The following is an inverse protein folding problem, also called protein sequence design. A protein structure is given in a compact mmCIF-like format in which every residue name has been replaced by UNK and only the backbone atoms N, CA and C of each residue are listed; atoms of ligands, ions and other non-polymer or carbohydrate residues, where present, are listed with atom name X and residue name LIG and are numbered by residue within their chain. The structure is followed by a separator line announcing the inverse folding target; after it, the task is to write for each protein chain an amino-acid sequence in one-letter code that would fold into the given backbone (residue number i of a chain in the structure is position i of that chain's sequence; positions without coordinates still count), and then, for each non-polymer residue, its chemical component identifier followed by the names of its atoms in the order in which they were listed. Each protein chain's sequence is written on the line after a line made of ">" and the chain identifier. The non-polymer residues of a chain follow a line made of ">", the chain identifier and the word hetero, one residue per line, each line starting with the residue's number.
data_IF_352892678346
#
_entry.id   IF_352892678346
#
_cell.length_a   1.000
_cell.length_b   1.000
_cell.length_c   1.000
_cell.angle_alpha   90.00
_cell.angle_beta   90.00
_cell.angle_gamma   90.00
#
_symmetry.space_group_name_H-M   'P 1'
#
loop_
_entity.id
_entity.type
_entity.pdbx_description
1 polymer ?
#
# COMPACT_ATOMS: atom_id res chain seq x y z
N UNK A 1 -39.96 3.20 2.13
CA UNK A 1 -39.07 2.76 2.09
C UNK A 1 -39.10 2.24 0.77
N UNK A 2 -39.91 1.70 -0.47
CA UNK A 2 -40.07 1.47 -1.56
C UNK A 2 -39.42 2.61 -2.33
N UNK A 3 -38.95 3.76 -2.18
CA UNK A 3 -38.34 5.04 -2.70
C UNK A 3 -36.76 4.72 -2.39
N UNK A 4 -36.11 4.20 -1.31
CA UNK A 4 -34.80 4.15 -1.55
C UNK A 4 -34.37 2.91 -2.06
N UNK A 5 -35.00 1.81 -1.97
CA UNK A 5 -34.70 0.58 -2.63
C UNK A 5 -34.96 0.91 -3.84
N UNK A 6 -35.75 1.80 -4.97
CA UNK A 6 -35.58 1.91 -5.85
C UNK A 6 -34.82 3.46 -6.70
N UNK A 7 -34.19 4.04 -5.44
CA UNK A 7 -33.07 4.96 -5.82
C UNK A 7 -31.53 4.32 -5.90
N UNK A 8 -31.40 3.02 -4.61
CA UNK A 8 -29.93 2.03 -4.95
C UNK A 8 -30.08 1.49 -5.92
N UNK A 9 -31.26 1.23 -6.69
CA UNK A 9 -31.23 0.14 -7.94
C UNK A 9 -30.77 1.40 -9.14
N UNK A 10 -31.64 2.61 -9.39
CA UNK A 10 -31.21 3.69 -10.02
C UNK A 10 -30.05 3.94 -10.35
N UNK A 11 -29.43 4.23 -8.79
CA UNK A 11 -27.82 4.62 -8.78
C UNK A 11 -26.53 3.18 -9.42
N UNK A 12 -26.97 2.47 -8.86
CA UNK A 12 -26.24 1.52 -9.52
C UNK A 12 -26.35 1.15 -10.66
N UNK A 13 -27.56 1.27 -11.62
CA UNK A 13 -27.71 1.38 -12.94
C UNK A 13 -26.72 3.03 -13.58
N UNK A 14 -26.91 3.76 -13.06
CA UNK A 14 -26.03 5.05 -13.62
C UNK A 14 -24.59 4.53 -13.15
N UNK A 15 -24.16 4.21 -12.30
CA UNK A 15 -22.81 4.07 -11.70
C UNK A 15 -21.83 2.61 -12.80
N UNK A 16 -22.94 1.86 -13.42
CA UNK A 16 -22.74 0.79 -14.11
C UNK A 16 -22.36 0.92 -15.55
N UNK A 17 -22.96 1.97 -15.86
CA UNK A 17 -23.63 2.23 -17.24
C UNK A 17 -23.23 3.28 -17.67
N UNK A 18 -22.64 4.60 -17.13
CA UNK A 18 -22.68 5.95 -17.38
C UNK A 18 -21.13 6.14 -16.68
N UNK A 19 -20.62 5.48 -16.23
CA UNK A 19 -19.63 6.10 -15.72
C UNK A 19 -18.47 4.79 -16.43
N UNK A 20 -17.46 5.42 -16.72
CA UNK A 20 -16.28 5.01 -17.39
C UNK A 20 -15.19 3.84 -16.39
N UNK A 21 -15.49 2.56 -16.41
CA UNK A 21 -14.76 2.25 -15.02
C UNK A 21 -13.59 1.30 -16.26
N UNK A 22 -12.68 1.63 -15.48
CA UNK A 22 -11.30 1.08 -16.54
C UNK A 22 -11.60 -0.09 -16.30
N UNK A 23 -10.75 -0.79 -17.91
CA UNK A 23 -10.88 -2.33 -17.75
C UNK A 23 -9.96 -2.91 -16.79
N UNK A 24 -10.03 -4.24 -16.98
CA UNK A 24 -9.94 -5.11 -15.75
C UNK A 24 -7.95 -5.37 -15.81
N UNK A 25 -7.46 -5.10 -17.59
CA UNK A 25 -5.76 -5.10 -17.70
C UNK A 25 -5.29 -3.97 -16.83
N UNK A 26 -6.11 -2.42 -17.63
CA UNK A 26 -5.77 -1.21 -17.15
C UNK A 26 -5.42 -0.74 -15.72
N UNK A 27 -6.26 -2.16 -15.09
CA UNK A 27 -6.46 -1.67 -13.34
C UNK A 27 -5.69 -2.33 -12.85
N UNK A 28 -5.12 -3.66 -13.41
CA UNK A 28 -3.84 -4.55 -13.15
C UNK A 28 -2.74 -4.11 -13.07
N UNK A 29 -2.43 -3.31 -14.24
CA UNK A 29 -1.35 -2.72 -14.94
C UNK A 29 -1.11 -1.69 -13.93
N UNK A 30 -1.75 -0.88 -13.22
CA UNK A 30 -1.57 0.47 -12.23
C UNK A 30 -1.47 -0.30 -10.87
N UNK A 31 -2.20 -1.38 -10.55
CA UNK A 31 -2.01 -2.40 -9.36
C UNK A 31 -0.82 -2.80 -9.30
N UNK A 32 0.06 -3.13 -10.53
CA UNK A 32 1.50 -3.88 -10.38
C UNK A 32 2.22 -2.28 -10.24
N UNK A 33 2.32 -1.55 -10.63
CA UNK A 33 3.06 -0.38 -10.46
C UNK A 33 3.22 0.27 -9.24
N UNK A 34 1.83 -0.05 -8.44
CA UNK A 34 1.90 0.16 -6.40
C UNK A 34 2.46 -0.67 -5.89
N UNK A 35 2.76 -2.16 -6.04
CA UNK A 35 3.47 -3.07 -5.69
C UNK A 35 4.80 -2.61 -6.06
N UNK A 36 5.20 -3.00 -7.13
CA UNK A 36 6.73 -2.31 -7.25
C UNK A 36 6.92 -0.88 -6.47
N UNK A 37 6.23 0.23 -6.48
CA UNK A 37 6.55 1.13 -5.32
C UNK A 37 6.25 0.80 -3.91
N UNK A 38 5.52 0.00 -3.09
CA UNK A 38 5.66 -0.73 -2.05
C UNK A 38 6.69 -1.60 -1.76
N UNK A 39 7.37 -2.60 -2.72
CA UNK A 39 8.43 -2.77 -2.48
C UNK A 39 9.60 -2.31 -2.29
N UNK A 40 9.79 -1.10 -3.49
CA UNK A 40 11.29 -0.19 -3.23
C UNK A 40 11.24 0.65 -1.68
N UNK A 41 9.90 0.72 -1.48
CA UNK A 41 9.63 1.95 0.10
C UNK A 41 10.04 0.71 0.85
N UNK A 42 9.37 -0.45 1.16
CA UNK A 42 9.86 -1.48 2.01
C UNK A 42 11.50 -1.61 2.23
N UNK A 43 11.99 -1.55 1.00
CA UNK A 43 13.24 -1.70 1.36
C UNK A 43 14.44 -0.45 2.07
N UNK A 44 13.77 0.44 1.14
CA UNK A 44 14.28 1.77 1.92
C UNK A 44 13.69 1.89 3.41
N UNK A 45 12.75 1.12 4.00
CA UNK A 45 12.50 1.19 5.22
C UNK A 45 13.44 0.61 5.84
N UNK A 46 13.65 -1.18 5.34
CA UNK A 46 14.58 -2.31 5.52
C UNK A 46 15.84 -1.31 6.08
N UNK A 47 16.92 -0.68 5.18
CA UNK A 47 18.14 -0.01 5.17
C UNK A 47 18.00 0.90 6.23
N UNK A 48 16.75 1.75 6.21
CA UNK A 48 16.94 2.67 7.22
C UNK A 48 17.22 1.78 8.72
N UNK A 49 15.93 1.01 9.07
CA UNK A 49 15.76 0.04 10.80
C UNK A 49 16.78 -0.66 10.24
N UNK A 50 18.28 -1.14 9.11
CA UNK A 50 18.88 -1.68 9.44
C UNK A 50 19.72 -0.72 10.31
N UNK A 51 20.20 0.74 9.33
CA UNK A 51 21.59 1.64 9.70
C UNK A 51 21.08 1.91 11.26
N UNK A 52 19.88 2.39 11.36
CA UNK A 52 19.65 2.89 12.74
C UNK A 52 19.09 2.20 13.75
N UNK A 53 18.62 0.71 13.78
CA UNK A 53 17.85 -0.34 14.30
C UNK A 53 19.33 -0.83 15.26
N UNK A 54 18.38 -0.94 16.52
CA UNK A 54 19.35 -1.63 17.82
C UNK A 54 18.88 -3.43 17.91
N UNK A 55 19.66 -4.14 17.33
CA UNK A 55 20.21 -5.29 17.16
C UNK A 55 20.72 -5.85 18.52
N UNK A 56 19.56 -6.42 19.35
CA UNK A 56 20.70 -6.54 21.02
C UNK A 56 21.31 -8.04 20.33
N UNK A 57 21.05 -8.83 19.32
CA UNK A 57 21.73 -10.33 19.20
C UNK A 57 22.76 -10.19 18.39
N UNK A 58 23.23 -8.78 17.62
CA UNK A 58 24.44 -9.45 16.19
C UNK A 58 25.65 -8.80 16.92
N UNK A 59 26.39 -9.87 16.90
CA UNK A 59 27.97 -9.12 17.73
C UNK A 59 28.88 -8.57 16.17
N UNK A 60 28.18 -8.31 15.23
CA UNK A 60 29.24 -7.57 14.22
C UNK A 60 28.10 -6.32 13.62
N UNK A 61 27.33 -5.44 14.21
CA UNK A 61 26.61 -4.35 14.00
C UNK A 61 25.55 -3.99 14.76
N UNK A 62 25.43 -3.39 15.50
CA UNK A 62 24.30 -2.76 16.83
C UNK A 62 24.07 -1.23 16.40
N UNK A 63 24.03 -1.01 15.25
CA UNK A 63 23.25 0.12 14.97
C UNK A 63 23.98 1.56 15.22
N UNK A 64 23.61 2.63 14.46
CA UNK A 64 23.63 3.52 15.03
C UNK A 64 23.54 4.27 16.49
N UNK A 65 22.59 3.79 16.74
CA UNK A 65 21.64 4.27 18.18
C UNK A 65 22.05 3.12 19.16
N UNK A 66 22.87 2.18 19.15
CA UNK A 66 23.37 1.24 19.61
C UNK A 66 24.97 1.45 19.92
N UNK A 67 25.44 2.38 19.90
CA UNK A 67 26.70 2.84 19.52
C UNK A 67 26.66 4.05 20.47
N UNK A 68 25.71 4.87 20.45
CA UNK A 68 25.24 6.37 21.07
C UNK A 68 24.52 5.91 22.72
N UNK A 69 23.51 5.13 22.64
CA UNK A 69 23.03 4.18 23.63
C UNK A 69 23.59 2.74 24.12
N UNK A 70 24.51 3.00 24.68
CA UNK A 70 25.50 1.66 25.24
C UNK A 70 24.21 0.48 25.90
#
# INVERSE_FOLDING_TARGET
>A
MANIVNYIQDTYHELAHKVSWPTWTELQNNTIIVVIGSVIFSLLIFVMDFIFGINPSTYFWKGVLGLIYP
#
